data_IF_275044036333
#
_entry.id   IF_275044036333
#
_cell.length_a   1.000
_cell.length_b   1.000
_cell.length_c   1.000
_cell.angle_alpha   90.00
_cell.angle_beta   90.00
_cell.angle_gamma   90.00
#
_symmetry.space_group_name_H-M   'P 1'
#
loop_
_entity.id
_entity.type
_entity.pdbx_description
1 polymer ?
#
# COMPACT_ATOMS: atom_id res chain seq x y z
N UNK A 1 10.85 20.67 3.25
CA UNK A 1 9.83 19.62 3.15
C UNK A 1 8.99 20.60 3.31
N UNK A 2 7.69 20.21 2.44
CA UNK A 2 6.25 20.94 2.54
C UNK A 2 5.32 20.30 3.46
N UNK A 3 4.62 20.85 4.69
CA UNK A 3 4.20 20.04 5.55
C UNK A 3 2.70 20.13 4.91
N UNK A 4 2.26 19.36 4.63
CA UNK A 4 1.37 18.84 3.90
C UNK A 4 0.30 19.19 5.04
N UNK A 5 -0.81 20.41 4.66
CA UNK A 5 -1.65 20.98 4.98
C UNK A 5 -3.09 19.61 5.42
N UNK A 6 -3.10 19.17 6.72
CA UNK A 6 -4.01 18.38 6.46
C UNK A 6 -5.51 18.59 6.33
N UNK A 7 -5.70 20.07 6.19
CA UNK A 7 -6.83 20.16 6.09
C UNK A 7 -8.33 19.52 5.35
N UNK A 8 -8.06 19.34 3.77
CA UNK A 8 -8.54 18.69 3.28
C UNK A 8 -8.77 16.53 3.57
N UNK A 9 -8.26 16.35 4.17
CA UNK A 9 -8.28 15.09 4.96
C UNK A 9 -9.68 15.22 6.02
N UNK A 10 -8.77 15.68 6.89
CA UNK A 10 -9.77 15.90 8.01
C UNK A 10 -11.54 15.94 8.16
N UNK A 11 -11.91 16.16 7.01
CA UNK A 11 -13.01 16.16 5.99
C UNK A 11 -13.48 14.74 5.65
N UNK A 12 -12.81 14.07 5.39
CA UNK A 12 -13.18 12.89 4.17
C UNK A 12 -13.55 11.64 5.42
N UNK A 13 -14.60 11.02 4.58
CA UNK A 13 -15.23 9.93 5.49
C UNK A 13 -13.39 9.12 6.16
N UNK A 14 -13.91 8.33 7.35
CA UNK A 14 -13.12 7.18 7.57
C UNK A 14 -13.71 5.70 7.03
N UNK A 15 -12.07 5.18 6.58
CA UNK A 15 -12.99 3.72 6.39
C UNK A 15 -12.84 3.13 7.16
N UNK A 16 -13.74 2.36 7.52
CA UNK A 16 -14.62 1.40 8.86
C UNK A 16 -13.28 0.79 9.16
N UNK A 17 -12.81 -0.03 9.81
CA UNK A 17 -12.35 -1.06 10.92
C UNK A 17 -12.59 -2.28 11.00
N UNK A 18 -12.82 -3.50 10.66
CA UNK A 18 -13.19 -4.77 11.41
C UNK A 18 -12.38 -5.46 12.05
N UNK A 19 -12.56 -6.45 12.70
CA UNK A 19 -11.84 -7.86 12.83
C UNK A 19 -12.55 -8.78 12.26
N UNK A 20 -12.19 -10.31 12.11
CA UNK A 20 -12.69 -11.37 11.64
C UNK A 20 -11.70 -12.53 12.54
N UNK A 21 -12.59 -12.84 12.51
CA UNK A 21 -12.53 -14.06 13.43
C UNK A 21 -11.52 -15.39 12.55
N UNK A 22 -12.16 -15.40 11.23
CA UNK A 22 -11.67 -16.48 10.58
C UNK A 22 -11.97 -16.34 9.02
N UNK A 23 -11.89 -17.25 8.17
CA UNK A 23 -12.10 -16.87 7.01
C UNK A 23 -13.68 -16.91 6.24
N UNK A 24 -14.46 -17.51 7.43
CA UNK A 24 -15.97 -17.77 6.67
C UNK A 24 -16.79 -16.28 7.38
N UNK A 25 -15.66 -15.42 8.65
CA UNK A 25 -16.19 -14.64 9.29
C UNK A 25 -16.05 -13.76 8.10
N UNK A 26 -14.46 -13.40 7.18
CA UNK A 26 -14.39 -12.77 6.65
C UNK A 26 -15.18 -12.60 4.90
N UNK A 27 -15.50 -13.90 4.67
CA UNK A 27 -15.95 -14.68 3.67
C UNK A 27 -17.70 -13.59 3.85
N UNK A 28 -18.51 -14.11 4.70
CA UNK A 28 -19.41 -13.14 4.96
C UNK A 28 -19.64 -11.79 5.04
N UNK A 29 -18.24 -11.14 5.79
CA UNK A 29 -18.25 -9.57 5.45
C UNK A 29 -17.93 -9.08 4.13
N UNK A 30 -17.52 -9.94 3.65
CA UNK A 30 -17.22 -9.56 1.67
C UNK A 30 -18.29 -9.57 1.10
N UNK A 31 -19.56 -10.19 1.22
CA UNK A 31 -20.35 -10.36 0.22
C UNK A 31 -21.32 -9.56 0.91
N UNK A 32 -21.62 -9.11 2.01
CA UNK A 32 -22.70 -7.83 2.15
C UNK A 32 -21.98 -6.74 2.41
N UNK A 33 -20.72 -6.36 1.75
CA UNK A 33 -20.03 -4.97 1.86
C UNK A 33 -20.46 -4.45 0.91
N UNK A 34 -20.99 -2.86 0.92
CA UNK A 34 -21.74 -1.94 -0.22
C UNK A 34 -20.63 -0.61 0.22
N UNK A 35 -19.48 -1.07 0.99
CA UNK A 35 -18.51 0.03 1.07
C UNK A 35 -17.23 -0.53 1.38
N UNK A 36 -15.94 0.34 1.14
CA UNK A 36 -14.88 0.10 1.63
C UNK A 36 -14.97 -0.33 2.80
N UNK A 37 -13.76 -1.45 3.54
CA UNK A 37 -13.46 -1.17 4.99
C UNK A 37 -11.89 -2.18 4.61
N UNK A 38 -11.08 -2.26 6.52
CA UNK A 38 -10.02 -2.06 6.43
C UNK A 38 -10.24 -3.95 7.58
N UNK A 39 -9.46 -4.43 6.87
CA UNK A 39 -9.37 -5.90 7.93
C UNK A 39 -7.66 -5.81 8.75
N UNK A 40 -8.29 -5.18 9.93
CA UNK A 40 -7.23 -5.00 10.73
C UNK A 40 -6.54 -6.57 11.30
N UNK A 41 -4.77 -6.70 11.47
CA UNK A 41 -4.29 -8.27 11.96
C UNK A 41 -4.58 -9.38 11.06
N UNK A 42 -5.26 -9.24 9.74
CA UNK A 42 -5.40 -10.17 8.71
C UNK A 42 -4.31 -11.43 8.58
N UNK A 43 -3.11 -10.38 8.49
CA UNK A 43 -2.00 -11.00 8.03
C UNK A 43 -1.14 -10.84 8.74
N UNK A 44 -1.01 -10.96 9.95
CA UNK A 44 -0.14 -10.33 10.93
C UNK A 44 1.26 -10.83 11.36
N UNK A 45 0.45 -12.24 10.89
CA UNK A 45 1.87 -13.69 11.35
C UNK A 45 2.88 -14.09 10.23
N UNK A 46 2.15 -13.41 9.15
CA UNK A 46 3.16 -13.33 7.63
C UNK A 46 4.06 -13.26 7.62
N UNK A 47 5.56 -14.08 7.90
CA UNK A 47 6.85 -13.89 8.04
C UNK A 47 7.30 -12.62 7.47
N UNK A 48 7.06 -12.14 6.50
CA UNK A 48 7.09 -10.59 5.80
C UNK A 48 6.78 -9.44 6.51
N UNK A 49 5.79 -9.46 7.14
CA UNK A 49 4.83 -8.88 7.99
C UNK A 49 5.52 -8.65 9.44
N UNK A 50 6.02 -9.36 9.99
CA UNK A 50 6.57 -9.79 11.22
C UNK A 50 7.79 -8.83 11.45
N UNK A 51 8.59 -9.24 9.82
CA UNK A 51 10.08 -9.01 9.92
C UNK A 51 9.89 -7.10 9.56
N UNK A 52 8.95 -6.46 8.76
CA UNK A 52 8.25 -5.31 9.03
C UNK A 52 8.29 -4.62 10.13
N UNK A 53 7.05 -5.43 11.40
CA UNK A 53 6.67 -4.76 12.42
C UNK A 53 8.25 -4.57 13.73
N UNK A 54 9.31 -5.32 12.66
CA UNK A 54 10.13 -5.43 14.08
C UNK A 54 11.54 -4.25 13.52
N UNK A 55 11.24 -3.84 12.05
CA UNK A 55 11.68 -2.34 11.09
C UNK A 55 11.68 -2.71 9.71
N UNK A 56 11.41 -1.79 8.92
CA UNK A 56 11.85 -1.50 7.65
C UNK A 56 12.99 -1.69 6.94
N UNK A 57 14.40 -1.88 7.79
CA UNK A 57 15.50 -2.83 7.18
C UNK A 57 15.23 -4.44 7.31
N UNK A 58 14.67 -5.20 8.60
CA UNK A 58 14.60 -6.18 8.21
C UNK A 58 12.84 -6.86 7.03
N UNK A 59 12.23 -5.65 6.64
CA UNK A 59 11.34 -6.51 5.75
C UNK A 59 12.47 -6.33 4.54
N UNK A 60 13.43 -5.60 4.17
CA UNK A 60 13.84 -5.16 2.77
C UNK A 60 15.27 -6.62 2.66
N UNK A 61 15.60 -6.97 4.05
CA UNK A 61 16.81 -8.19 4.50
C UNK A 61 15.52 -9.29 3.85
N UNK A 62 14.48 -9.78 4.51
CA UNK A 62 13.71 -10.61 3.72
C UNK A 62 13.21 -10.34 2.43
N UNK A 63 12.82 -9.51 2.13
CA UNK A 63 13.16 -9.50 0.22
C UNK A 63 14.13 -10.20 -0.27
N UNK A 64 15.40 -9.60 0.08
CA UNK A 64 16.42 -9.37 -0.64
C UNK A 64 17.19 -11.13 -0.13
N UNK A 65 16.68 -11.82 0.55
CA UNK A 65 17.05 -13.43 1.08
C UNK A 65 16.36 -14.07 0.17
N UNK A 66 14.76 -13.74 -0.19
CA UNK A 66 14.04 -14.41 -0.72
C UNK A 66 13.83 -14.04 -2.55
N UNK A 67 14.54 -12.93 -3.12
CA UNK A 67 14.53 -12.37 -4.28
C UNK A 67 14.96 -13.91 -5.22
N UNK A 68 14.36 -13.49 -6.96
CA UNK A 68 14.78 -14.18 -7.54
C UNK A 68 15.45 -13.09 -8.70
N UNK A 69 16.46 -13.41 -9.27
CA UNK A 69 17.04 -12.39 -10.12
C UNK A 69 16.40 -12.74 -11.52
N UNK A 70 15.26 -11.79 -11.52
CA UNK A 70 14.44 -12.17 -12.92
C UNK A 70 13.92 -10.48 -13.13
N UNK A 71 13.94 -10.57 -14.70
CA UNK A 71 13.45 -8.77 -15.13
C UNK A 71 11.89 -8.79 -15.05
N UNK A 72 12.06 -7.81 -14.07
CA UNK A 72 10.59 -6.92 -13.85
C UNK A 72 10.45 -5.97 -14.14
N UNK A 73 9.33 -5.31 -14.59
CA UNK A 73 9.44 -4.16 -15.55
C UNK A 73 9.02 -3.13 -14.29
N UNK A 74 9.81 -1.56 -13.86
CA UNK A 74 9.65 -0.73 -12.73
C UNK A 74 9.25 0.46 -13.07
N UNK A 75 8.85 0.98 -12.79
CA UNK A 75 7.87 2.69 -13.62
C UNK A 75 9.28 3.58 -12.60
N UNK A 76 9.72 4.27 -13.05
CA UNK A 76 10.66 5.15 -12.53
C UNK A 76 10.27 6.50 -13.02
N UNK A 77 9.98 7.58 -12.33
CA UNK A 77 9.57 9.12 -12.47
C UNK A 77 10.18 9.78 -12.83
N UNK A 78 10.14 10.40 -13.99
CA UNK A 78 11.07 11.51 -15.24
C UNK A 78 11.42 12.38 -13.92
N UNK A 79 13.12 12.44 -14.51
CA UNK A 79 13.81 13.78 -13.89
C UNK A 79 13.34 14.83 -14.42
N UNK A 80 13.11 15.58 -12.82
CA UNK A 80 12.02 17.14 -13.48
C UNK A 80 11.30 17.31 -11.87
N UNK A 81 10.71 18.95 -11.95
CA UNK A 81 10.36 19.42 -10.74
C UNK A 81 9.20 18.85 -9.93
N UNK A 82 8.22 18.01 -10.45
CA UNK A 82 7.42 17.23 -10.16
C UNK A 82 7.75 15.83 -9.88
N UNK A 83 7.61 15.27 -8.57
CA UNK A 83 8.10 13.45 -8.11
C UNK A 83 6.85 12.94 -7.87
N UNK A 84 5.93 13.32 -8.71
CA UNK A 84 4.31 12.89 -9.03
C UNK A 84 4.47 11.60 -10.37
N UNK A 85 4.03 10.69 -10.24
CA UNK A 85 3.76 9.95 -11.25
C UNK A 85 2.22 9.93 -11.51
N UNK A 86 2.29 10.69 -13.05
CA UNK A 86 1.17 11.83 -13.76
C UNK A 86 1.30 11.61 -15.31
N UNK A 87 0.47 12.12 -15.64
CA UNK A 87 0.04 12.44 -17.43
C UNK A 87 1.24 13.94 -17.38
N UNK A 88 1.78 14.01 -18.30
CA UNK A 88 2.04 15.40 -18.96
C UNK A 88 1.39 15.84 -19.90
N UNK A 89 1.85 17.17 -20.17
CA UNK A 89 1.15 18.09 -20.70
C UNK A 89 0.80 17.49 -22.41
N UNK A 90 1.16 16.76 -23.02
CA UNK A 90 0.84 15.75 -24.46
C UNK A 90 0.02 14.48 -23.85
N UNK A 91 -0.82 14.25 -22.30
CA UNK A 91 -1.51 13.03 -21.81
C UNK A 91 -0.59 11.45 -22.10
N UNK A 92 0.66 12.02 -22.45
CA UNK A 92 1.92 10.97 -22.15
C UNK A 92 1.92 10.21 -20.73
N UNK A 93 2.60 9.36 -19.83
CA UNK A 93 3.31 8.76 -18.69
C UNK A 93 4.77 9.55 -18.64
N UNK A 94 4.59 10.26 -17.54
CA UNK A 94 5.49 11.01 -17.11
C UNK A 94 6.56 10.02 -16.42
N UNK A 95 6.79 8.62 -16.68
CA UNK A 95 7.70 7.78 -16.18
C UNK A 95 8.58 6.64 -17.24
N UNK A 96 9.61 6.33 -17.01
CA UNK A 96 10.47 5.88 -17.75
C UNK A 96 11.00 4.44 -17.27
#
# INVERSE_FOLDING_TARGET
>A
MAEADPGILTSLAQVPEIAVADAAALDAQLRAATAPFVVRGLVRDWPLVRAGLESGRAARDYLLHHRRDVPFTVAVGASGNDPRLFYDAGMGMNFR
#
